data_IF_212261895203
#
_entry.id   IF_212261895203
#
_cell.length_a   1.000
_cell.length_b   1.000
_cell.length_c   1.000
_cell.angle_alpha   90.00
_cell.angle_beta   90.00
_cell.angle_gamma   90.00
#
_symmetry.space_group_name_H-M   'P 1'
#
loop_
_entity.id
_entity.type
_entity.pdbx_description
1 polymer ?
#
# COMPACT_ATOMS: atom_id res chain seq x y z
N UNK A 1 1.97 9.43 -29.57
CA UNK A 1 2.01 9.27 -27.98
C UNK A 1 2.33 8.46 -27.83
N UNK A 2 3.48 8.46 -26.61
CA UNK A 2 3.82 7.18 -26.33
C UNK A 2 2.64 6.44 -24.91
N UNK A 3 2.38 5.36 -25.50
CA UNK A 3 1.64 4.91 -24.37
C UNK A 3 2.70 3.84 -23.33
N UNK A 4 2.80 4.79 -22.03
CA UNK A 4 3.44 4.32 -21.06
C UNK A 4 2.89 3.35 -20.31
N UNK A 5 3.46 1.95 -20.95
CA UNK A 5 3.06 0.59 -20.47
C UNK A 5 3.76 0.52 -19.61
N UNK A 6 3.71 -0.27 -18.91
CA UNK A 6 4.84 -0.86 -17.61
C UNK A 6 5.57 -1.94 -18.22
N UNK A 7 6.60 -1.70 -18.30
CA UNK A 7 7.47 -3.29 -18.60
C UNK A 7 7.14 -4.51 -17.78
N UNK A 8 7.31 -5.78 -17.90
CA UNK A 8 7.10 -6.76 -16.97
C UNK A 8 7.60 -6.71 -15.85
N UNK A 9 8.80 -6.39 -15.46
CA UNK A 9 9.65 -6.43 -14.43
C UNK A 9 8.93 -5.12 -13.67
N UNK A 10 8.84 -3.95 -13.65
CA UNK A 10 8.04 -3.07 -13.45
C UNK A 10 6.53 -3.26 -12.90
N UNK A 11 5.84 -4.19 -13.67
CA UNK A 11 4.68 -4.87 -12.95
C UNK A 11 4.55 -5.00 -12.28
N UNK A 12 5.48 -6.35 -11.96
CA UNK A 12 5.87 -7.49 -10.82
C UNK A 12 6.86 -6.57 -9.98
N UNK A 13 7.45 -5.86 -9.56
CA UNK A 13 7.92 -5.18 -8.82
C UNK A 13 6.68 -4.01 -7.79
N UNK A 14 5.83 -3.81 -9.20
CA UNK A 14 4.88 -2.66 -8.61
C UNK A 14 3.62 -3.99 -7.69
N UNK A 15 3.67 -4.69 -8.16
CA UNK A 15 2.39 -6.10 -7.36
C UNK A 15 3.28 -6.18 -6.01
N UNK A 16 4.68 -6.75 -5.89
CA UNK A 16 5.08 -6.89 -4.80
C UNK A 16 4.82 -5.96 -3.95
N UNK A 17 5.28 -3.85 -4.20
CA UNK A 17 5.12 -3.32 -3.53
C UNK A 17 3.71 -3.35 -2.60
N UNK A 18 3.03 -3.65 -3.92
CA UNK A 18 1.27 -3.48 -3.18
C UNK A 18 1.29 -4.45 -1.89
N UNK A 19 1.45 -5.51 -2.05
CA UNK A 19 1.61 -6.88 -1.34
C UNK A 19 2.55 -6.65 -0.14
N UNK A 20 3.36 -5.77 0.00
CA UNK A 20 4.40 -5.74 0.94
C UNK A 20 3.48 -4.10 1.61
N UNK A 21 3.08 -3.31 0.62
CA UNK A 21 1.74 -2.30 1.58
C UNK A 21 0.81 -2.78 2.39
N UNK A 22 -0.19 -3.67 1.91
CA UNK A 22 -1.32 -4.42 2.42
C UNK A 22 -0.54 -5.33 3.72
N UNK A 23 0.14 -6.12 3.44
CA UNK A 23 0.49 -6.63 4.96
C UNK A 23 0.99 -5.29 5.98
N UNK A 24 1.79 -4.26 5.60
CA UNK A 24 2.38 -3.72 6.65
C UNK A 24 0.96 -2.81 7.50
N UNK A 25 -0.12 -2.31 6.17
CA UNK A 25 -1.35 -1.63 6.78
C UNK A 25 -2.18 -2.52 7.95
N UNK A 26 -2.16 -4.11 7.22
CA UNK A 26 -2.77 -4.73 8.27
C UNK A 26 -2.36 -5.04 9.45
N UNK A 27 -0.88 -4.83 9.73
CA UNK A 27 -0.20 -5.33 11.08
C UNK A 27 -0.31 -3.84 11.55
N UNK A 28 -0.72 -2.60 10.81
CA UNK A 28 -0.95 -1.54 11.74
C UNK A 28 -1.79 -1.16 12.69
N UNK A 29 -2.77 -2.23 11.66
CA UNK A 29 -4.18 -2.16 11.98
C UNK A 29 -4.91 -3.15 13.50
N UNK A 30 -4.19 -4.03 13.45
CA UNK A 30 -4.15 -5.32 13.91
C UNK A 30 -3.46 -4.82 15.66
N UNK A 31 -2.06 -4.06 15.31
CA UNK A 31 -1.80 -3.54 16.49
C UNK A 31 -2.04 -2.72 17.26
N UNK A 32 -3.12 -1.75 16.40
CA UNK A 32 -3.66 -0.82 17.66
C UNK A 32 -4.68 -1.10 18.00
N UNK A 33 -5.39 -2.45 17.88
CA UNK A 33 -6.62 -3.26 19.16
C UNK A 33 -5.62 -4.02 20.24
N UNK A 34 -4.54 -3.95 20.03
CA UNK A 34 -3.60 -4.50 21.24
C UNK A 34 -2.28 -3.85 21.90
N UNK A 35 -2.12 -2.58 21.45
CA UNK A 35 -0.80 -1.98 21.90
C UNK A 35 -1.74 -0.89 23.29
N UNK A 36 -0.75 -0.96 23.98
CA UNK A 36 -1.51 -0.17 25.18
C UNK A 36 -0.52 1.40 25.31
N UNK A 37 0.61 1.88 24.72
CA UNK A 37 1.56 2.34 24.46
C UNK A 37 0.38 3.55 23.49
N UNK A 38 0.16 4.86 24.38
CA UNK A 38 -0.82 5.95 23.28
C UNK A 38 -0.05 6.46 22.57
N UNK A 39 1.12 6.75 22.64
CA UNK A 39 2.18 7.38 21.53
C UNK A 39 2.30 6.56 20.12
N UNK A 40 2.63 5.37 21.07
CA UNK A 40 2.99 4.06 19.89
C UNK A 40 1.24 3.82 18.96
N UNK A 41 0.03 4.34 19.85
CA UNK A 41 -1.21 4.04 18.98
C UNK A 41 -1.75 4.73 18.36
N UNK A 42 -1.29 6.40 18.46
CA UNK A 42 -1.36 7.87 17.46
C UNK A 42 -0.41 7.63 16.35
N UNK A 43 0.81 6.99 16.78
CA UNK A 43 1.53 6.90 15.34
C UNK A 43 1.31 6.00 14.33
N UNK A 44 0.74 4.10 14.65
CA UNK A 44 -0.23 3.55 14.08
C UNK A 44 -1.39 4.43 13.28
N UNK A 45 -1.89 4.88 13.88
CA UNK A 45 -3.86 5.49 13.82
C UNK A 45 -2.94 6.77 12.13
N UNK A 46 -2.28 7.55 12.18
CA UNK A 46 -1.46 7.88 11.54
C UNK A 46 -0.40 7.34 10.61
N UNK A 47 0.01 6.16 10.53
CA UNK A 47 0.23 4.99 9.17
C UNK A 47 -1.08 4.67 9.16
N UNK A 48 -1.85 4.28 9.62
CA UNK A 48 -3.32 3.88 8.51
C UNK A 48 -3.89 4.68 8.16
N UNK A 49 -4.35 5.89 8.41
CA UNK A 49 -4.70 6.95 7.75
C UNK A 49 -3.93 7.07 6.54
N UNK A 50 -2.61 7.49 6.30
CA UNK A 50 -1.84 7.98 5.03
C UNK A 50 -2.12 6.70 4.55
N UNK A 51 -1.65 5.43 4.48
CA UNK A 51 -1.34 4.05 3.81
C UNK A 51 -2.45 3.86 3.39
N UNK A 52 -4.00 3.71 3.62
CA UNK A 52 -5.44 3.92 3.38
C UNK A 52 -5.06 3.61 1.96
N UNK A 53 -5.52 5.26 1.74
CA UNK A 53 -5.78 6.49 0.38
C UNK A 53 -4.48 6.47 -0.21
N UNK A 54 -3.59 5.88 0.14
CA UNK A 54 -2.38 5.54 -0.38
C UNK A 54 -2.26 4.39 -1.45
N UNK A 55 -2.93 3.49 -1.01
CA UNK A 55 -2.77 1.74 -1.12
C UNK A 55 -4.06 1.89 -2.01
N UNK A 56 -5.19 2.71 -1.84
CA UNK A 56 -6.38 2.18 -3.07
C UNK A 56 -6.18 2.90 -4.09
N UNK A 57 -5.39 4.52 -4.05
CA UNK A 57 -4.19 4.81 -5.73
C UNK A 57 -3.81 3.76 -6.23
N UNK A 58 -3.08 3.20 -5.40
CA UNK A 58 -1.63 2.45 -6.08
C UNK A 58 -2.89 0.88 -6.71
N UNK A 59 -3.84 0.34 -6.41
CA UNK A 59 -4.66 -0.55 -6.37
C UNK A 59 -5.16 0.26 -8.10
N UNK A 60 -5.66 1.11 -7.61
CA UNK A 60 -6.51 1.72 -9.16
C UNK A 60 -5.57 2.03 -9.68
N UNK A 61 -4.21 2.32 -9.72
CA UNK A 61 -3.33 2.59 -11.02
C UNK A 61 -2.60 0.80 -11.64
N UNK A 62 -2.56 0.11 -10.63
CA UNK A 62 -2.24 -1.18 -10.84
C UNK A 62 -3.32 -1.90 -12.14
N UNK A 63 -4.74 -1.74 -11.49
CA UNK A 63 -5.65 -1.99 -12.22
C UNK A 63 -5.37 -1.90 -13.71
N UNK A 64 -5.23 -0.79 -14.03
CA UNK A 64 -4.72 -0.03 -15.24
C UNK A 64 -4.12 -0.30 -16.20
N UNK A 65 -2.96 -0.93 -15.06
CA UNK A 65 -1.49 -1.39 -15.93
C UNK A 65 -2.25 -2.46 -16.61
N UNK A 66 -1.78 -2.24 -17.96
CA UNK A 66 -1.49 -2.99 -19.22
C UNK A 66 -0.30 -3.45 -19.44
N UNK A 67 -0.05 -5.34 -19.39
CA UNK A 67 1.33 -5.63 -20.12
C UNK A 67 1.65 -5.37 -20.76
N UNK A 68 2.57 -4.90 -21.40
CA UNK A 68 3.48 -4.82 -22.81
C UNK A 68 3.20 -5.97 -23.45
#
# INVERSE_FOLDING_TARGET
>A
MFEKKLALHETLEFHEVINFMTTSLLKSKLSQGIVFDQDLRELLDKNVKLSTPALAAMLKLYSNSELE
#
